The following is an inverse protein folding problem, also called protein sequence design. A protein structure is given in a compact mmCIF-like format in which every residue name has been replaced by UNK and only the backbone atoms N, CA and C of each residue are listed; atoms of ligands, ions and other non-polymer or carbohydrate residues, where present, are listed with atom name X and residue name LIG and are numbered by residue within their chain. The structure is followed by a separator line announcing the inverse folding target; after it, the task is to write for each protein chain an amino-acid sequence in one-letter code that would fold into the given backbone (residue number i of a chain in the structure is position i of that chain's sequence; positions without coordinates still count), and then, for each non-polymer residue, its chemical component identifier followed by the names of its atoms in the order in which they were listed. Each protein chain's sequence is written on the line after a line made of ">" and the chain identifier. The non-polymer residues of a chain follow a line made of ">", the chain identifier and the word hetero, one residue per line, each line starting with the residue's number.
data_IF_218242439079
#
_entry.id   IF_218242439079
#
_cell.length_a   1.000
_cell.length_b   1.000
_cell.length_c   1.000
_cell.angle_alpha   90.00
_cell.angle_beta   90.00
_cell.angle_gamma   90.00
#
_symmetry.space_group_name_H-M   'P 1'
#
loop_
_entity.id
_entity.type
_entity.pdbx_description
1 polymer ?
#
# COMPACT_ATOMS: atom_id res chain seq x y z
N UNK A 1 2.39 -12.92 6.08
CA UNK A 1 1.43 -13.13 5.43
C UNK A 1 1.05 -12.54 4.04
N UNK A 2 1.20 -12.72 2.80
CA UNK A 2 1.23 -12.00 1.67
C UNK A 2 -0.61 -11.43 1.24
N UNK A 3 -0.73 -10.21 0.89
CA UNK A 3 -2.21 -9.91 1.10
C UNK A 3 -2.46 -9.82 -0.09
N UNK A 4 -3.38 -9.46 -0.81
CA UNK A 4 -3.57 -9.57 -1.73
C UNK A 4 -3.98 -8.25 -2.38
N UNK A 5 -3.96 -7.52 -1.31
CA UNK A 5 -3.91 -6.11 -1.25
C UNK A 5 -3.12 -5.18 -0.52
N UNK A 6 -2.93 -3.87 -0.60
CA UNK A 6 -1.88 -3.12 0.30
C UNK A 6 -2.50 -1.83 0.45
N UNK A 7 -2.15 -1.13 1.77
CA UNK A 7 -2.71 -0.08 2.27
C UNK A 7 -1.66 1.20 1.80
N UNK A 8 -2.83 2.13 1.38
CA UNK A 8 -2.59 3.27 1.45
C UNK A 8 -3.46 4.64 2.08
N UNK A 9 -2.72 5.34 2.95
CA UNK A 9 -3.58 6.54 3.06
C UNK A 9 -4.59 7.17 2.11
N UNK A 10 -5.81 7.78 2.37
CA UNK A 10 -6.40 8.83 1.84
C UNK A 10 -5.63 10.30 1.66
N UNK A 11 -4.93 10.52 2.69
CA UNK A 11 -4.75 11.92 2.97
C UNK A 11 -3.06 11.47 1.86
N UNK A 12 -2.89 10.49 1.05
CA UNK A 12 -1.12 9.95 0.41
C UNK A 12 -1.12 11.04 -0.72
N UNK A 13 -2.16 11.53 -1.56
CA UNK A 13 -1.83 12.97 -2.45
C UNK A 13 -1.62 14.14 -1.97
N UNK A 14 -1.87 14.31 -0.91
CA UNK A 14 -1.83 15.90 0.06
C UNK A 14 -0.40 15.48 1.13
N UNK A 15 -0.36 14.50 1.48
CA UNK A 15 1.21 13.99 2.44
C UNK A 15 2.70 14.77 2.15
N UNK A 16 2.86 15.65 3.39
CA UNK A 16 4.02 16.62 2.73
C UNK A 16 5.21 15.85 2.35
N UNK A 17 5.51 14.37 2.43
CA UNK A 17 6.31 14.05 1.97
C UNK A 17 6.16 13.79 0.73
N UNK A 18 4.88 13.65 -0.06
CA UNK A 18 4.82 13.32 -1.76
C UNK A 18 4.50 14.75 -2.42
N UNK A 19 4.42 15.77 -1.48
CA UNK A 19 4.34 16.85 -2.20
C UNK A 19 5.76 17.39 -2.22
N UNK A 20 6.33 16.86 -1.01
CA UNK A 20 8.44 17.06 -1.55
C UNK A 20 8.61 16.35 -2.62
N UNK A 21 8.23 15.21 -2.35
CA UNK A 21 9.07 14.58 -3.43
C UNK A 21 8.61 15.05 -4.86
N UNK A 22 7.20 15.66 -5.52
CA UNK A 22 7.24 15.91 -6.53
C UNK A 22 7.67 17.39 -6.68
N UNK A 23 7.74 18.19 -5.56
CA UNK A 23 8.46 19.46 -5.99
C UNK A 23 9.73 19.32 -6.35
N UNK A 24 10.70 18.03 -5.42
CA UNK A 24 11.89 18.41 -5.82
C UNK A 24 12.72 18.09 -7.02
N UNK A 25 11.60 17.71 -8.20
CA UNK A 25 12.27 16.97 -9.33
C UNK A 25 10.76 16.83 -10.14
N UNK A 26 11.62 17.45 -11.53
CA UNK A 26 10.59 16.66 -12.54
C UNK A 26 10.24 15.61 -12.33
N UNK A 27 11.40 14.33 -12.31
CA UNK A 27 10.61 12.95 -11.68
C UNK A 27 9.79 12.48 -10.70
N UNK A 28 9.85 13.49 -9.97
CA UNK A 28 9.03 13.28 -8.80
C UNK A 28 7.55 12.57 -8.74
N UNK A 29 7.10 12.71 -9.57
CA UNK A 29 6.12 12.05 -9.82
C UNK A 29 6.08 10.38 -10.34
N UNK A 30 7.08 10.56 -10.90
CA UNK A 30 7.41 8.90 -11.46
C UNK A 30 7.89 8.35 -10.53
N UNK A 31 8.76 8.95 -9.48
CA UNK A 31 8.66 8.10 -7.85
C UNK A 31 7.79 7.87 -7.05
N UNK A 32 6.85 8.81 -7.20
CA UNK A 32 5.87 8.33 -6.43
C UNK A 32 4.76 7.41 -6.89
N UNK A 33 5.01 6.83 -8.21
CA UNK A 33 4.26 5.97 -8.86
C UNK A 33 5.02 4.49 -8.44
N UNK A 34 6.63 4.40 -8.24
CA UNK A 34 6.94 3.91 -7.59
C UNK A 34 7.65 3.59 -6.21
N UNK A 35 6.65 4.79 -5.71
CA UNK A 35 6.63 4.16 -4.43
C UNK A 35 5.56 3.38 -4.11
N UNK A 36 3.97 3.18 -5.09
CA UNK A 36 2.95 2.65 -4.86
C UNK A 36 2.96 1.78 -5.66
N UNK A 37 4.30 1.38 -6.17
CA UNK A 37 4.42 -0.33 -6.92
C UNK A 37 5.25 -0.89 -5.87
N UNK A 38 6.22 -0.06 -4.90
CA UNK A 38 7.22 -0.80 -3.38
C UNK A 38 6.11 -1.42 -2.63
N UNK A 39 4.57 -0.66 -2.41
CA UNK A 39 3.90 -1.14 -1.22
C UNK A 39 3.48 -2.21 -1.55
N UNK A 40 3.11 -2.33 -2.69
CA UNK A 40 2.61 -3.48 -3.30
C UNK A 40 3.03 -4.41 -3.62
N UNK A 41 4.04 -4.59 -4.37
CA UNK A 41 5.01 -5.71 -4.11
C UNK A 41 5.65 -6.38 -2.94
N UNK A 42 5.96 -4.72 -1.69
CA UNK A 42 6.14 -5.90 -0.36
C UNK A 42 5.17 -6.75 0.39
N UNK A 43 4.05 -6.31 -0.16
CA UNK A 43 2.83 -6.63 0.50
C UNK A 43 2.56 -8.11 0.10
N UNK A 44 2.49 -8.06 -1.97
CA UNK A 44 2.63 -9.44 -2.19
C UNK A 44 3.83 -10.51 -1.92
N UNK A 45 5.09 -9.74 -1.48
CA UNK A 45 6.08 -11.08 -1.75
C UNK A 45 6.83 -10.88 -0.43
N UNK A 46 5.95 -10.66 0.91
CA UNK A 46 6.00 -10.73 2.17
C UNK A 46 7.81 -9.97 2.66
N UNK A 47 8.12 -8.95 1.97
CA UNK A 47 9.45 -8.54 2.11
C UNK A 47 9.66 -7.86 3.49
N UNK A 48 8.85 -7.43 4.27
CA UNK A 48 8.16 -6.46 5.22
C UNK A 48 8.88 -5.24 4.65
N UNK A 49 8.41 -4.75 3.83
CA UNK A 49 9.24 -3.44 3.35
C UNK A 49 9.98 -3.36 2.75
N UNK A 50 11.07 -4.17 3.03
CA UNK A 50 12.47 -4.62 2.32
C UNK A 50 12.45 -4.31 0.72
N UNK A 51 13.05 -3.63 0.02
CA UNK A 51 13.37 -3.59 -1.61
C UNK A 51 14.70 -4.03 -1.92
N UNK A 52 15.04 -5.04 -2.09
CA UNK A 52 16.71 -5.54 -2.84
C UNK A 52 16.76 -5.00 -3.82
N UNK A 53 17.94 -4.48 -3.81
CA UNK A 53 18.62 -3.73 -5.59
C UNK A 53 18.28 -3.98 -6.22
N UNK A 54 18.23 -5.72 -6.51
CA UNK A 54 18.11 -6.50 -7.97
C UNK A 54 16.38 -6.54 -8.07
N UNK A 55 15.59 -5.63 -7.10
CA UNK A 55 14.19 -6.33 -7.24
C UNK A 55 13.80 -4.55 -7.31
N UNK A 56 14.14 -3.29 -7.55
CA UNK A 56 14.17 -2.34 -8.35
C UNK A 56 13.33 -2.43 -9.39
N UNK A 57 13.62 -2.90 -10.31
CA UNK A 57 13.03 -2.80 -11.67
C UNK A 57 11.50 -3.21 -11.46
N UNK A 58 11.32 -4.21 -10.72
CA UNK A 58 10.15 -5.27 -10.25
C UNK A 58 9.09 -3.86 -9.90
N UNK A 59 9.36 -2.86 -8.99
CA UNK A 59 8.67 -1.89 -8.93
C UNK A 59 9.07 -0.42 -9.77
N UNK A 60 9.25 -0.73 -11.30
CA UNK A 60 9.19 -0.19 -12.61
C UNK A 60 10.51 1.13 -11.67
N UNK A 61 11.39 0.95 -10.74
CA UNK A 61 12.51 2.15 -10.47
C UNK A 61 13.84 2.09 -10.83
N UNK A 62 14.17 3.31 -10.72
CA UNK A 62 15.39 3.58 -11.48
C UNK A 62 16.56 3.69 -10.28
N UNK A 63 17.62 4.24 -10.00
CA UNK A 63 18.45 4.47 -8.88
C UNK A 63 17.73 6.36 -8.97
N UNK A 64 17.90 6.65 -9.77
CA UNK A 64 16.77 8.35 -9.60
C UNK A 64 15.98 8.56 -8.76
N UNK A 65 14.59 7.39 -9.31
CA UNK A 65 13.77 7.44 -8.25
C UNK A 65 13.85 7.15 -6.80
N UNK A 66 15.00 5.82 -6.68
CA UNK A 66 15.43 5.70 -5.44
C UNK A 66 15.66 6.99 -4.70
N UNK A 67 16.95 7.33 -5.01
CA UNK A 67 17.13 8.34 -4.52
C UNK A 67 16.02 9.42 -3.84
N UNK A 68 15.86 10.02 -5.00
CA UNK A 68 14.58 10.64 -4.53
C UNK A 68 13.67 10.59 -3.52
N UNK A 69 13.02 9.00 -3.62
CA UNK A 69 12.24 8.46 -2.47
C UNK A 69 13.19 8.77 -1.10
N UNK A 70 14.66 8.42 -1.10
CA UNK A 70 15.19 8.84 0.19
C UNK A 70 15.71 9.65 0.62
N UNK A 71 15.60 10.79 -0.20
CA UNK A 71 15.70 12.36 -0.04
C UNK A 71 14.59 12.49 0.94
N UNK A 72 13.24 12.13 0.25
CA UNK A 72 11.99 12.58 0.50
C UNK A 72 11.76 11.53 2.07
N UNK A 73 12.19 10.71 2.61
CA UNK A 73 12.06 10.03 3.54
C UNK A 73 11.00 9.07 3.40
N UNK A 74 10.46 8.48 2.21
CA UNK A 74 9.73 7.80 2.18
C UNK A 74 10.48 6.13 2.28
N UNK A 75 11.74 6.05 1.73
CA UNK A 75 12.34 4.74 1.28
C UNK A 75 13.56 5.14 2.61
N UNK A 76 14.32 4.01 3.53
CA UNK A 76 15.65 4.45 3.92
C UNK A 76 16.98 3.74 3.55
N UNK A 77 17.69 4.02 2.77
CA UNK A 77 18.73 3.50 2.11
C UNK A 77 19.65 2.17 3.49
N UNK A 78 19.38 1.23 2.92
CA UNK A 78 19.82 0.13 4.04
C UNK A 78 20.90 -0.92 3.22
N UNK A 79 21.63 -1.80 3.81
CA UNK A 79 22.31 -2.42 3.24
C UNK A 79 21.39 -3.25 2.55
N UNK A 80 21.84 -4.02 1.20
CA UNK A 80 21.95 -4.62 0.26
C UNK A 80 20.62 -3.81 -0.66
N UNK A 81 19.79 -2.92 -0.18
CA UNK A 81 18.34 -2.18 -0.96
C UNK A 81 18.12 -0.89 -0.37
N UNK A 82 16.52 -0.82 -0.04
CA UNK A 82 15.86 0.19 0.62
C UNK A 82 14.98 -0.91 1.12
N UNK A 83 14.58 -0.03 2.41
CA UNK A 83 13.73 0.02 3.54
C UNK A 83 12.28 0.85 3.43
N UNK A 84 11.54 0.62 2.87
CA UNK A 84 10.03 1.47 3.51
C UNK A 84 9.57 1.80 4.36
N UNK A 85 9.84 3.33 4.89
CA UNK A 85 9.87 3.69 6.40
C UNK A 85 8.58 3.52 6.68
N UNK A 86 8.36 3.33 7.82
CA UNK A 86 7.44 2.43 8.65
C UNK A 86 6.40 1.61 8.26
N UNK A 87 6.81 0.94 7.48
CA UNK A 87 6.13 -0.65 7.46
C UNK A 87 5.18 -1.39 7.84
N UNK A 88 6.18 -2.10 9.09
CA UNK A 88 5.46 -2.73 10.06
C UNK A 88 4.05 -2.42 10.88
N UNK A 89 4.40 -0.92 11.03
CA UNK A 89 3.12 -0.37 11.67
C UNK A 89 1.89 0.17 10.68
N UNK A 90 2.16 0.17 9.65
CA UNK A 90 0.98 1.01 8.85
C UNK A 90 0.17 -0.06 8.20
N UNK A 91 1.07 -1.57 7.63
CA UNK A 91 0.60 -2.56 7.32
C UNK A 91 0.04 -3.67 8.26
N UNK A 92 0.53 -3.59 9.58
CA UNK A 92 0.06 -4.15 10.68
C UNK A 92 -1.70 -3.59 10.60
N UNK A 93 -1.64 -2.65 10.82
CA UNK A 93 -3.05 -2.07 10.89
C UNK A 93 -3.43 -2.28 9.46
N UNK A 94 -3.27 -2.23 8.75
CA UNK A 94 -4.18 -2.18 7.57
C UNK A 94 -4.63 -3.92 7.52
N UNK A 95 -3.83 -5.02 7.95
CA UNK A 95 -4.25 -6.38 8.43
C UNK A 95 -5.51 -6.50 9.40
N UNK A 96 -4.90 -5.72 10.57
CA UNK A 96 -6.32 -5.33 11.71
C UNK A 96 -7.57 -5.11 10.73
N UNK A 97 -7.36 -3.99 10.04
CA UNK A 97 -8.87 -3.32 9.64
C UNK A 97 -9.35 -4.40 8.14
N UNK A 98 -8.27 -5.33 7.83
CA UNK A 98 -8.80 -6.22 6.86
C UNK A 98 -9.35 -7.07 7.57
N UNK A 99 -8.94 -7.38 8.68
CA UNK A 99 -9.64 -8.64 9.20
C UNK A 99 -11.25 -8.36 9.98
N UNK A 100 -11.07 -7.21 10.49
CA UNK A 100 -12.44 -6.08 10.76
C UNK A 100 -13.48 -6.46 9.37
N UNK A 101 -12.87 -5.99 8.37
CA UNK A 101 -14.15 -6.19 6.85
C UNK A 101 -14.44 -7.26 6.97
N UNK A 102 -13.16 -8.32 6.47
CA UNK A 102 -13.69 -9.43 6.54
C UNK A 102 -14.81 -10.10 7.32
N UNK A 103 -15.11 -9.84 8.54
CA UNK A 103 -16.20 -10.30 9.50
C UNK A 103 -16.72 -9.69 9.34
N UNK A 104 -17.05 -7.73 9.12
CA UNK A 104 -18.20 -7.32 9.01
C UNK A 104 -18.77 -8.45 7.40
N UNK A 105 -17.99 -8.18 6.58
CA UNK A 105 -18.83 -8.76 5.15
C UNK A 105 -19.60 -10.11 5.64
N UNK A 106 -19.11 -11.06 6.43
CA UNK A 106 -19.13 -11.98 7.04
C UNK A 106 -20.71 -12.13 7.46
N UNK A 107 -20.58 -11.20 8.30
CA UNK A 107 -22.07 -10.96 9.50
C UNK A 107 -22.75 -10.54 8.93
N UNK A 108 -22.63 -9.12 7.54
CA UNK A 108 -23.59 -8.47 6.48
C UNK A 108 -23.80 -9.88 5.38
N UNK A 109 -23.45 -10.95 5.13
CA UNK A 109 -23.73 -12.05 4.52
C UNK A 109 -25.05 -12.96 4.89
N UNK A 110 -24.67 -13.21 6.22
CA UNK A 110 -25.33 -14.00 7.14
C UNK A 110 -26.99 -12.89 7.15
N UNK A 111 -26.74 -11.59 7.68
CA UNK A 111 -27.95 -10.78 7.81
C UNK A 111 -28.18 -10.68 6.35
N UNK A 112 -28.10 -10.64 4.87
CA UNK A 112 -28.65 -10.78 3.67
C UNK A 112 -29.26 -12.26 3.53
N UNK A 113 -28.49 -13.47 3.68
CA UNK A 113 -29.23 -14.71 3.99
C UNK A 113 -30.73 -14.72 4.50
N UNK A 114 -30.70 -14.20 5.61
CA UNK A 114 -32.08 -14.19 6.33
C UNK A 114 -32.93 -13.11 5.87
N UNK A 115 -32.86 -12.12 5.03
CA UNK A 115 -33.38 -11.36 4.78
C UNK A 115 -33.78 -11.96 3.42
N UNK A 116 -33.52 -12.49 2.53
CA UNK A 116 -33.59 -13.14 1.28
C UNK A 116 -34.85 -14.26 1.27
N UNK A 117 -34.77 -14.41 2.90
CA UNK A 117 -36.19 -15.38 3.00
C UNK A 117 -37.37 -14.58 3.12
N UNK A 118 -37.41 -13.01 2.79
CA UNK A 118 -38.49 -12.50 2.94
C UNK A 118 -38.68 -11.64 1.21
N UNK A 119 -39.93 -12.02 0.54
CA UNK A 119 -39.95 -11.87 -0.61
C UNK A 119 -39.64 -9.80 -0.65
N UNK A 120 -39.91 -9.48 0.12
CA UNK A 120 -40.49 -7.99 0.22
C UNK A 120 -38.59 -7.36 -0.16
N UNK A 121 -37.45 -7.98 0.60
CA UNK A 121 -36.17 -7.56 0.49
C UNK A 121 -35.46 -7.56 -1.02
N UNK A 122 -35.20 -6.92 -1.56
CA UNK A 122 -34.58 -7.10 -2.99
C UNK A 122 -33.08 -6.04 -2.29
N UNK A 123 -31.73 -6.70 -3.26
CA UNK A 123 -31.00 -6.10 -3.19
C UNK A 123 -30.67 -4.90 -4.19
N UNK A 124 -30.65 -3.73 -3.79
CA UNK A 124 -30.88 -2.65 -4.99
C UNK A 124 -29.23 -2.05 -5.56
N UNK A 125 -28.87 -2.96 -5.73
CA UNK A 125 -27.92 -2.27 -6.61
C UNK A 125 -27.34 -1.44 -7.96
#
# INVERSE_FOLDING_TARGET
>A
MALPWFRADTNLPTHDKILDLIGRSPKGKGAGFVYMCSLAYAAGHETDGFIARAALPFVHGTPVEARLLAEARLWDVVEGGWQIRNWGTRQLVGAEAQAVHEKAVRDGKRGAEARWNKPQLRATL
#
